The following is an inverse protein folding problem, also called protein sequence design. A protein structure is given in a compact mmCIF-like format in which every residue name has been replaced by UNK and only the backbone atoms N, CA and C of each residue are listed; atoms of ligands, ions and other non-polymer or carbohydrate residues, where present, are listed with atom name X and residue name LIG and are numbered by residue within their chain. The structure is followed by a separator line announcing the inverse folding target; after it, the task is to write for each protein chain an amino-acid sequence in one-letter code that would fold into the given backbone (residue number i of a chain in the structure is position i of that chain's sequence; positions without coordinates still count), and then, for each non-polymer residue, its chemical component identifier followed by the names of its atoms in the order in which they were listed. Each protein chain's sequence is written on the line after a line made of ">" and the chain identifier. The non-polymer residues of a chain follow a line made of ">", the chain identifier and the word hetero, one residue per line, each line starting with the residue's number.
data_IF_430559633807
#
_entry.id   IF_430559633807
#
_cell.length_a   1.000
_cell.length_b   1.000
_cell.length_c   1.000
_cell.angle_alpha   90.00
_cell.angle_beta   90.00
_cell.angle_gamma   90.00
#
_symmetry.space_group_name_H-M   'P 1'
#
loop_
_entity.id
_entity.type
_entity.pdbx_description
1 polymer ?
#
# COMPACT_ATOMS: atom_id res chain seq x y z
N UNK A 1 21.88 -45.66 29.83
CA UNK A 1 21.69 -44.63 29.79
C UNK A 1 20.69 -44.28 29.50
N UNK A 2 19.56 -43.22 29.86
CA UNK A 2 18.32 -43.16 29.13
C UNK A 2 18.60 -41.36 28.67
N UNK A 3 18.84 -41.00 27.73
CA UNK A 3 18.77 -39.77 26.69
C UNK A 3 17.55 -38.96 26.62
N UNK A 4 17.10 -38.26 27.63
CA UNK A 4 15.80 -37.25 26.86
C UNK A 4 15.98 -36.35 26.39
N UNK A 5 15.97 -35.89 25.31
CA UNK A 5 16.17 -34.88 24.63
C UNK A 5 14.91 -34.08 24.18
N UNK A 6 14.68 -32.96 24.85
CA UNK A 6 13.88 -32.03 24.14
C UNK A 6 13.84 -30.90 23.13
N UNK A 7 13.25 -31.41 21.95
CA UNK A 7 13.27 -30.52 20.91
C UNK A 7 12.22 -29.85 21.00
N UNK A 8 12.09 -28.38 21.06
CA UNK A 8 11.48 -27.07 21.01
C UNK A 8 11.45 -26.60 20.18
N UNK A 9 11.02 -26.71 18.96
CA UNK A 9 10.75 -26.12 17.38
C UNK A 9 9.59 -24.75 17.17
N UNK A 10 10.24 -23.80 17.65
CA UNK A 10 9.17 -21.95 17.48
C UNK A 10 9.07 -22.16 16.57
N UNK A 11 8.22 -22.28 15.38
CA UNK A 11 8.17 -21.56 14.31
C UNK A 11 7.11 -20.28 14.06
N UNK A 12 7.60 -19.27 14.36
CA UNK A 12 7.12 -18.22 14.15
C UNK A 12 5.65 -17.74 14.76
N UNK A 13 5.66 -16.14 14.97
CA UNK A 13 4.64 -15.50 15.46
C UNK A 13 2.94 -16.58 15.11
N UNK A 14 2.46 -17.14 16.05
CA UNK A 14 1.06 -17.57 15.92
C UNK A 14 1.40 -19.24 15.73
N UNK A 15 1.82 -19.67 15.54
CA UNK A 15 2.35 -21.41 15.21
C UNK A 15 1.82 -22.22 16.74
N UNK A 16 0.86 -23.44 16.42
CA UNK A 16 0.79 -24.42 17.52
C UNK A 16 2.12 -25.19 18.02
N UNK A 17 2.44 -25.58 18.72
CA UNK A 17 3.68 -26.01 19.30
C UNK A 17 2.91 -27.49 19.33
N UNK A 18 4.48 -28.13 18.37
CA UNK A 18 4.24 -29.25 17.98
C UNK A 18 5.06 -30.16 18.75
N UNK A 19 4.61 -30.83 19.78
CA UNK A 19 5.58 -31.63 20.97
C UNK A 19 5.51 -33.12 20.19
N UNK A 20 7.12 -33.48 19.97
CA UNK A 20 7.51 -34.98 19.49
C UNK A 20 8.05 -35.22 20.41
N UNK A 21 7.37 -36.82 21.58
CA UNK A 21 8.14 -37.21 21.83
C UNK A 21 8.77 -38.62 21.49
N UNK A 22 10.59 -38.22 21.47
CA UNK A 22 11.48 -39.38 20.79
C UNK A 22 12.04 -40.25 21.79
N UNK A 23 11.79 -41.82 21.46
CA UNK A 23 12.82 -42.44 22.72
C UNK A 23 13.28 -43.53 21.72
N UNK A 24 14.94 -43.22 21.51
CA UNK A 24 15.70 -44.16 20.80
C UNK A 24 16.32 -44.76 21.73
N UNK A 25 16.94 -45.93 21.72
CA UNK A 25 16.92 -47.25 23.01
C UNK A 25 18.46 -47.73 22.56
N UNK A 26 18.73 -47.52 20.80
CA UNK A 26 19.72 -47.61 19.85
C UNK A 26 20.94 -46.65 20.30
N UNK A 27 22.28 -47.55 19.96
CA UNK A 27 23.51 -46.12 19.51
C UNK A 27 23.75 -45.84 18.36
N UNK A 28 22.35 -45.71 17.61
CA UNK A 28 22.33 -45.45 16.05
C UNK A 28 22.02 -43.72 15.90
N UNK A 29 22.39 -43.28 14.62
CA UNK A 29 22.08 -42.27 14.02
C UNK A 29 20.60 -42.13 13.55
N UNK A 30 19.64 -41.42 14.25
CA UNK A 30 18.52 -41.51 13.67
C UNK A 30 18.27 -39.88 12.82
N UNK A 31 17.82 -39.44 11.64
CA UNK A 31 17.06 -38.25 11.39
C UNK A 31 15.81 -38.00 11.41
N UNK A 32 15.68 -37.07 12.09
CA UNK A 32 13.79 -36.50 12.19
C UNK A 32 13.89 -35.62 10.65
N UNK A 33 13.17 -35.46 10.26
CA UNK A 33 12.59 -34.73 9.08
C UNK A 33 11.06 -34.19 9.18
N UNK A 34 11.20 -32.89 9.90
CA UNK A 34 9.80 -32.10 9.67
C UNK A 34 9.78 -31.28 8.50
N UNK A 35 8.55 -32.70 8.03
CA UNK A 35 8.12 -31.90 6.24
C UNK A 35 7.63 -30.82 6.88
N UNK A 36 8.18 -29.50 6.33
CA UNK A 36 7.51 -28.36 6.38
C UNK A 36 6.57 -28.10 5.02
N UNK A 37 5.45 -28.53 4.62
CA UNK A 37 4.82 -29.12 3.64
C UNK A 37 5.16 -27.85 2.65
N UNK A 38 4.85 -28.08 1.44
CA UNK A 38 4.51 -27.16 0.24
C UNK A 38 3.93 -25.62 0.43
N UNK A 39 4.70 -24.69 0.74
CA UNK A 39 3.64 -23.50 1.06
C UNK A 39 3.05 -23.00 -0.34
N UNK A 40 3.28 -24.07 -1.70
CA UNK A 40 2.66 -24.11 -2.92
C UNK A 40 1.88 -25.46 -3.22
N UNK A 41 0.88 -25.34 -3.63
CA UNK A 41 0.74 -26.39 -4.39
C UNK A 41 1.14 -27.22 -5.31
N UNK A 42 1.35 -28.62 -5.33
CA UNK A 42 1.98 -29.38 -6.49
C UNK A 42 1.85 -28.76 -8.20
N UNK A 43 0.88 -27.88 -8.33
CA UNK A 43 0.96 -27.28 -9.71
C UNK A 43 1.22 -25.94 -9.92
N UNK A 44 1.96 -24.90 -8.44
CA UNK A 44 2.07 -23.83 -8.23
C UNK A 44 1.23 -22.95 -8.51
N UNK A 45 -0.19 -23.72 -8.58
CA UNK A 45 -1.28 -22.76 -8.67
C UNK A 45 -1.93 -21.95 -7.37
N UNK A 46 -2.91 -21.10 -7.60
CA UNK A 46 -3.35 -20.14 -6.30
C UNK A 46 -4.23 -21.06 -5.49
N UNK A 47 -4.80 -20.88 -4.66
CA UNK A 47 -5.58 -21.65 -4.07
C UNK A 47 -6.57 -20.78 -2.45
N UNK A 48 -7.20 -21.47 -2.34
CA UNK A 48 -7.73 -20.36 -0.93
C UNK A 48 -7.56 -21.26 0.32
N UNK A 49 -7.11 -20.58 0.96
CA UNK A 49 -6.41 -20.62 2.25
C UNK A 49 -7.68 -20.27 3.20
N UNK A 50 -8.27 -21.76 3.54
CA UNK A 50 -9.61 -21.93 4.63
C UNK A 50 -9.44 -21.89 5.83
N UNK A 51 -8.20 -22.07 6.89
CA UNK A 51 -7.51 -22.30 7.57
C UNK A 51 -6.89 -20.74 8.22
N UNK A 52 -6.42 -19.43 6.87
CA UNK A 52 -5.79 -18.61 7.54
C UNK A 52 -4.25 -18.86 7.68
N UNK A 53 -3.51 -19.93 7.54
CA UNK A 53 -2.19 -20.01 7.83
C UNK A 53 -1.10 -19.31 7.18
N UNK A 54 -1.55 -19.09 5.70
CA UNK A 54 -0.45 -18.38 4.82
C UNK A 54 -0.18 -19.81 3.69
N UNK A 55 -0.24 -20.73 4.26
CA UNK A 55 0.43 -22.57 3.23
C UNK A 55 -0.83 -22.75 2.60
N UNK A 56 -0.48 -23.46 1.25
CA UNK A 56 -1.65 -24.71 0.82
C UNK A 56 -1.42 -25.98 1.61
N UNK A 57 -2.77 -26.57 2.14
CA UNK A 57 -2.87 -27.45 2.79
C UNK A 57 -3.41 -28.24 1.95
N UNK A 58 -3.21 -29.66 2.09
CA UNK A 58 -3.46 -31.05 1.05
C UNK A 58 -5.64 -31.02 1.36
N UNK A 59 -5.98 -30.77 -0.01
CA UNK A 59 -7.82 -30.76 -0.06
C UNK A 59 -8.31 -28.93 0.03
N UNK A 60 -7.54 -28.36 0.03
CA UNK A 60 -7.60 -27.05 -0.28
C UNK A 60 -8.09 -26.99 -2.00
N UNK A 61 -8.78 -25.79 -2.22
CA UNK A 61 -9.12 -25.73 -3.71
C UNK A 61 -8.35 -24.71 -4.52
N UNK A 62 -7.31 -25.46 -5.61
CA UNK A 62 -6.20 -24.57 -6.49
C UNK A 62 -7.11 -24.24 -7.28
N UNK A 63 -6.59 -22.95 -8.09
CA UNK A 63 -6.99 -22.46 -9.11
C UNK A 63 -6.09 -21.72 -10.14
N UNK A 64 -6.36 -22.09 -11.84
CA UNK A 64 -5.76 -21.88 -12.55
C UNK A 64 -5.28 -20.72 -12.76
N UNK A 65 -4.43 -19.93 -13.46
CA UNK A 65 -3.87 -18.41 -14.22
C UNK A 65 -5.42 -18.22 -14.98
N UNK A 66 -6.13 -19.20 -15.89
CA UNK A 66 -7.28 -19.11 -16.61
C UNK A 66 -8.22 -18.41 -15.69
N UNK A 67 -8.40 -19.34 -14.13
CA UNK A 67 -9.43 -19.36 -13.61
C UNK A 67 -9.97 -17.66 -12.84
N UNK A 68 -8.25 -17.01 -12.66
CA UNK A 68 -7.96 -16.24 -11.90
C UNK A 68 -8.61 -14.45 -12.73
N UNK A 69 -8.59 -14.87 -14.17
CA UNK A 69 -9.23 -13.96 -15.03
C UNK A 69 -10.07 -13.18 -14.67
N UNK A 70 -11.10 -13.91 -14.25
CA UNK A 70 -12.48 -13.32 -13.15
C UNK A 70 -13.15 -13.95 -12.39
N UNK A 71 -12.05 -14.55 -11.45
CA UNK A 71 -12.49 -14.70 -10.57
C UNK A 71 -13.60 -14.38 -9.53
N UNK A 72 -14.67 -14.99 -8.71
CA UNK A 72 -15.58 -14.69 -8.38
C UNK A 72 -16.30 -15.21 -7.24
N UNK A 73 -15.51 -15.80 -6.32
CA UNK A 73 -15.51 -16.59 -4.77
C UNK A 73 -15.65 -15.66 -3.75
N UNK A 74 -16.45 -14.84 -2.96
CA UNK A 74 -16.23 -13.68 -1.76
C UNK A 74 -16.40 -14.44 -0.82
N UNK A 75 -16.21 -15.95 -0.84
CA UNK A 75 -15.98 -16.49 0.41
C UNK A 75 -14.19 -17.02 0.71
N UNK A 76 -13.78 -16.89 -0.31
CA UNK A 76 -12.16 -17.45 -0.54
C UNK A 76 -11.57 -16.33 0.05
N UNK A 77 -10.78 -17.09 1.02
CA UNK A 77 -9.02 -16.70 1.19
C UNK A 77 -7.92 -16.50 0.16
N UNK A 78 -8.30 -16.20 -0.80
CA UNK A 78 -7.29 -16.60 -1.94
C UNK A 78 -6.20 -15.87 -2.05
N UNK A 79 -4.89 -16.95 -2.37
CA UNK A 79 -3.46 -16.52 -2.22
C UNK A 79 -3.19 -17.06 -3.47
N UNK A 80 -2.31 -15.89 -4.18
CA UNK A 80 -1.62 -15.79 -5.14
C UNK A 80 -0.58 -15.73 -5.12
N UNK A 81 0.72 -16.84 -5.13
CA UNK A 81 1.68 -17.26 -4.66
C UNK A 81 2.50 -16.68 -6.21
N UNK A 82 3.86 -16.42 -6.13
CA UNK A 82 4.72 -15.55 -6.71
C UNK A 82 5.40 -16.88 -8.04
N UNK A 83 4.67 -18.61 -7.88
CA UNK A 83 4.70 -19.42 -8.51
C UNK A 83 3.48 -19.01 -9.92
N UNK A 84 2.72 -18.82 -9.24
CA UNK A 84 1.82 -17.73 -10.54
C UNK A 84 2.16 -16.84 -11.09
N UNK A 85 3.51 -17.40 -12.12
CA UNK A 85 3.91 -16.63 -12.77
C UNK A 85 3.46 -14.98 -13.21
N UNK A 86 1.94 -15.34 -14.51
CA UNK A 86 1.58 -13.81 -15.04
C UNK A 86 0.08 -14.43 -15.18
N UNK A 87 -1.29 -13.52 -14.21
CA UNK A 87 -2.31 -13.56 -14.87
C UNK A 87 -2.15 -12.69 -15.82
N UNK A 88 -2.53 -13.22 -16.73
CA UNK A 88 -2.24 -12.49 -18.28
C UNK A 88 -3.51 -12.94 -19.33
N UNK A 89 -4.59 -12.33 -19.73
CA UNK A 89 -5.63 -12.31 -20.17
C UNK A 89 -5.73 -12.06 -21.83
N UNK A 90 -6.05 -13.17 -22.75
CA UNK A 90 -5.86 -12.68 -24.13
C UNK A 90 -6.51 -11.34 -24.39
N UNK A 91 -7.58 -11.18 -24.15
CA UNK A 91 -8.37 -10.07 -24.24
C UNK A 91 -9.06 -9.79 -22.67
N UNK A 92 -9.54 -8.52 -22.73
CA UNK A 92 -10.18 -8.36 -21.76
C UNK A 92 -9.95 -7.47 -20.37
N UNK A 93 -10.40 -7.26 -19.16
CA UNK A 93 -10.12 -7.50 -18.22
C UNK A 93 -9.75 -8.30 -16.85
N UNK A 94 -9.34 -8.27 -15.48
CA UNK A 94 -9.13 -9.46 -14.74
C UNK A 94 -9.65 -8.45 -13.94
N UNK A 95 -10.63 -9.74 -13.51
CA UNK A 95 -11.53 -8.53 -12.12
C UNK A 95 -11.90 -10.36 -10.96
N UNK A 96 -10.64 -9.82 -10.01
CA UNK A 96 -10.66 -11.05 -8.87
C UNK A 96 -11.17 -10.10 -7.42
N UNK A 97 -12.41 -11.16 -7.85
CA UNK A 97 -13.46 -10.76 -6.04
C UNK A 97 -13.14 -11.97 -5.10
N UNK A 98 -12.90 -11.47 -4.19
CA UNK A 98 -12.56 -12.37 -2.86
C UNK A 98 -12.91 -12.24 -1.15
N UNK A 99 -12.90 -13.60 -0.72
CA UNK A 99 -13.38 -12.67 1.00
C UNK A 99 -11.76 -11.61 1.52
N UNK A 100 -10.77 -12.22 0.85
CA UNK A 100 -9.70 -11.94 1.52
C UNK A 100 -8.46 -12.17 0.19
N UNK A 101 -7.07 -10.79 -0.41
CA UNK A 101 -6.44 -11.34 -1.68
C UNK A 101 -5.05 -11.16 -0.75
N UNK A 102 -4.29 -12.46 -1.11
CA UNK A 102 -2.55 -12.58 -0.91
C UNK A 102 -2.08 -12.49 -2.06
N UNK A 103 -1.29 -11.78 -2.62
CA UNK A 103 -0.74 -11.80 -4.18
C UNK A 103 0.71 -11.43 -4.07
N UNK A 104 1.64 -12.07 -4.89
CA UNK A 104 3.25 -11.64 -5.10
C UNK A 104 3.59 -11.77 -6.09
N UNK A 105 2.48 -11.99 -7.46
CA UNK A 105 2.34 -12.40 -9.38
C UNK A 105 2.84 -10.99 -9.50
N UNK A 106 3.02 -11.44 -11.07
CA UNK A 106 2.15 -10.74 -11.67
C UNK A 106 1.10 -10.10 -12.59
N UNK A 107 0.22 -9.19 -12.79
CA UNK A 107 -0.71 -9.02 -13.51
C UNK A 107 -0.55 -8.32 -14.81
N UNK A 108 -0.76 -8.96 -16.29
CA UNK A 108 -0.61 -7.56 -16.88
C UNK A 108 -1.87 -8.03 -18.10
N UNK A 109 -2.79 -6.92 -17.91
CA UNK A 109 -4.00 -6.77 -19.23
C UNK A 109 -3.51 -5.95 -20.01
N UNK A 110 -3.65 -6.39 -21.36
CA UNK A 110 -3.21 -5.66 -22.15
C UNK A 110 -3.88 -4.67 -22.97
N UNK A 111 -5.49 -5.09 -22.75
CA UNK A 111 -6.62 -4.11 -23.18
C UNK A 111 -7.35 -3.59 -22.56
N UNK A 112 -7.71 -3.66 -21.26
CA UNK A 112 -8.49 -3.15 -19.97
C UNK A 112 -8.01 -2.57 -19.26
N UNK A 113 -8.60 -3.16 -18.22
CA UNK A 113 -8.55 -2.80 -16.68
C UNK A 113 -8.25 -3.86 -15.58
N UNK A 114 -7.96 -3.50 -14.83
CA UNK A 114 -7.36 -4.87 -13.40
C UNK A 114 -8.06 -4.20 -12.41
N UNK A 115 -9.28 -5.41 -11.83
CA UNK A 115 -9.73 -5.19 -10.94
C UNK A 115 -9.42 -6.35 -9.36
N UNK A 116 -9.14 -5.37 -8.45
CA UNK A 116 -9.12 -6.57 -7.46
C UNK A 116 -9.92 -5.90 -6.08
N UNK A 117 -10.61 -6.81 -5.18
CA UNK A 117 -11.90 -6.74 -4.31
C UNK A 117 -11.57 -8.08 -3.74
N UNK A 118 -11.56 -7.14 -2.24
CA UNK A 118 -11.60 -8.30 -0.91
C UNK A 118 -12.60 -8.16 -0.10
N UNK A 119 -13.64 -8.37 -0.10
CA UNK A 119 -15.21 -8.20 0.08
C UNK A 119 -14.90 -8.34 1.67
N UNK A 120 -14.45 -9.16 2.57
CA UNK A 120 -14.44 -9.10 4.51
C UNK A 120 -13.05 -8.79 4.59
N UNK A 121 -12.27 -8.59 4.13
CA UNK A 121 -10.93 -8.48 4.70
C UNK A 121 -9.57 -7.92 3.65
N UNK A 122 -8.53 -8.32 4.28
CA UNK A 122 -7.51 -7.58 3.25
C UNK A 122 -7.07 -7.70 1.57
N UNK A 123 -6.61 -6.75 1.15
CA UNK A 123 -5.47 -6.86 0.05
C UNK A 123 -3.79 -6.90 0.56
N UNK A 124 -2.80 -8.07 0.32
CA UNK A 124 -1.78 -7.86 0.89
C UNK A 124 -0.95 -8.27 -0.35
N UNK A 125 0.08 -7.03 -0.83
CA UNK A 125 0.95 -7.69 -2.27
C UNK A 125 2.10 -7.25 -1.49
N UNK A 126 2.73 -8.41 -2.03
CA UNK A 126 4.48 -8.28 -1.41
C UNK A 126 4.82 -8.68 -2.87
N UNK A 127 5.91 -7.34 -3.34
CA UNK A 127 6.40 -7.23 -4.65
C UNK A 127 6.06 -7.62 -5.63
N UNK A 128 4.64 -7.26 -5.85
CA UNK A 128 3.65 -7.32 -7.11
C UNK A 128 3.92 -6.54 -7.83
N UNK A 129 3.51 -6.83 -9.01
CA UNK A 129 3.49 -5.71 -10.50
C UNK A 129 2.22 -6.07 -11.18
N UNK A 130 1.76 -5.19 -11.49
CA UNK A 130 0.18 -4.94 -11.92
C UNK A 130 0.13 -3.73 -12.77
N UNK A 131 -0.02 -4.22 -14.11
CA UNK A 131 -0.06 -3.44 -15.20
C UNK A 131 -1.13 -3.69 -16.12
N UNK A 132 -2.00 -2.99 -16.38
CA UNK A 132 -3.00 -2.35 -17.51
C UNK A 132 -3.03 -1.48 -18.33
N UNK A 133 -3.80 -1.93 -19.28
CA UNK A 133 -3.86 -1.07 -20.74
C UNK A 133 -4.61 0.53 -20.07
N UNK A 134 -5.63 0.22 -19.63
CA UNK A 134 -6.99 0.93 -18.68
C UNK A 134 -6.57 1.47 -16.83
N UNK A 135 -7.82 1.59 -16.35
CA UNK A 135 -7.97 1.73 -15.31
C UNK A 135 -6.91 0.41 -13.90
N UNK A 136 -6.45 1.14 -12.86
CA UNK A 136 -6.08 -0.23 -12.33
C UNK A 136 -6.97 0.32 -10.44
N UNK A 137 -7.91 -0.87 -10.44
CA UNK A 137 -8.46 -0.38 -9.05
C UNK A 137 -8.06 -1.63 -8.01
N UNK A 138 -8.19 -1.44 -6.59
CA UNK A 138 -8.09 -2.49 -5.54
C UNK A 138 -8.68 -1.64 -4.27
N UNK A 139 -9.80 -2.96 -3.84
CA UNK A 139 -10.82 -2.16 -2.86
C UNK A 139 -10.61 -3.41 -1.75
N UNK A 140 -10.81 -2.85 -0.87
CA UNK A 140 -11.34 -3.58 0.18
C UNK A 140 -12.02 -2.79 1.43
N UNK A 141 -13.09 -2.51 1.35
CA UNK A 141 -14.42 -2.06 1.69
C UNK A 141 -14.34 -2.53 3.29
N UNK A 142 -13.97 -3.39 3.75
CA UNK A 142 -14.17 -3.92 5.35
C UNK A 142 -12.71 -4.21 5.46
N UNK A 143 -11.77 -4.03 5.08
CA UNK A 143 -9.91 -4.47 5.51
C UNK A 143 -9.11 -3.51 4.59
N UNK A 144 -7.93 -4.27 5.04
CA UNK A 144 -6.60 -2.67 4.85
C UNK A 144 -5.89 -3.72 3.55
N UNK A 145 -5.32 -2.34 3.01
CA UNK A 145 -4.60 -2.67 1.59
C UNK A 145 -3.21 -2.61 1.98
N UNK A 146 -1.82 -3.81 1.98
CA UNK A 146 -0.76 -3.09 2.36
C UNK A 146 -0.24 -3.71 0.74
N UNK A 147 0.69 -2.38 0.69
CA UNK A 147 1.67 -3.04 -0.94
C UNK A 147 3.19 -2.59 -0.27
N UNK A 148 3.97 -3.75 -0.11
CA UNK A 148 5.60 -3.59 -0.32
C UNK A 148 6.00 -3.61 -1.37
N UNK A 149 7.22 -3.08 -1.44
CA UNK A 149 8.11 -3.29 -2.78
C UNK A 149 7.39 -3.86 -4.21
N UNK A 150 5.91 -2.99 -3.91
CA UNK A 150 5.35 -3.64 -5.27
C UNK A 150 5.12 -2.37 -6.68
N UNK A 151 4.45 -2.64 -7.75
CA UNK A 151 4.46 -1.77 -8.66
C UNK A 151 3.30 -1.83 -9.49
N UNK A 152 2.12 -0.34 -9.50
CA UNK A 152 1.00 -0.22 -9.91
C UNK A 152 1.33 0.55 -11.27
N UNK A 153 0.96 0.51 -12.68
CA UNK A 153 0.92 1.57 -13.83
C UNK A 153 0.17 0.93 -14.76
N UNK A 154 -0.90 1.64 -15.00
CA UNK A 154 -1.59 1.58 -15.99
C UNK A 154 -0.61 2.38 -17.13
N UNK A 155 -1.09 1.64 -18.42
CA UNK A 155 -0.90 2.63 -19.77
C UNK A 155 -1.92 3.81 -19.96
N UNK A 156 -2.67 3.86 -19.92
CA UNK A 156 -4.04 4.52 -19.73
C UNK A 156 -4.51 4.75 -18.92
N UNK A 157 -5.36 5.73 -18.55
CA UNK A 157 -6.43 5.85 -17.00
C UNK A 157 -5.76 5.65 -15.72
N UNK A 158 -6.60 5.82 -14.66
CA UNK A 158 -6.34 6.12 -13.29
C UNK A 158 -6.15 4.98 -12.33
N UNK A 159 -5.30 5.05 -11.25
CA UNK A 159 -5.33 4.57 -10.03
C UNK A 159 -5.91 4.23 -8.96
N UNK A 160 -6.57 3.75 -8.56
CA UNK A 160 -7.54 3.83 -7.42
C UNK A 160 -7.33 2.54 -6.43
N UNK A 161 -6.90 3.30 -5.14
CA UNK A 161 -6.81 1.69 -3.94
C UNK A 161 -8.09 2.64 -3.17
N UNK A 162 -8.81 2.12 -2.49
CA UNK A 162 -9.28 2.61 -1.39
C UNK A 162 -10.13 1.34 -0.48
N UNK A 163 -9.80 1.70 0.76
CA UNK A 163 -9.57 0.98 1.97
C UNK A 163 -10.98 1.17 3.11
N UNK A 164 -11.20 0.24 3.56
CA UNK A 164 -11.93 1.50 4.97
C UNK A 164 -11.08 1.18 6.06
N UNK A 165 -10.06 0.00 6.52
CA UNK A 165 -8.96 0.03 7.22
C UNK A 165 -7.41 0.79 6.34
N UNK A 166 -6.46 0.40 7.40
CA UNK A 166 -5.25 1.15 6.80
C UNK A 166 -5.14 0.95 5.04
N UNK A 167 -4.22 2.01 4.97
CA UNK A 167 -3.71 1.52 3.53
C UNK A 167 -1.87 1.71 3.65
N UNK A 168 -1.42 0.93 3.64
CA UNK A 168 0.23 0.89 3.30
C UNK A 168 0.94 0.56 2.35
N UNK A 169 1.69 1.30 1.41
CA UNK A 169 2.37 1.67 0.43
C UNK A 169 4.09 1.70 0.34
N UNK A 170 4.46 1.55 1.60
CA UNK A 170 5.83 1.46 1.89
C UNK A 170 7.03 0.58 0.72
N UNK A 171 7.61 1.81 0.21
CA UNK A 171 8.80 0.95 -0.57
C UNK A 171 8.07 0.84 -2.03
N UNK A 172 6.72 1.29 -2.39
CA UNK A 172 6.21 1.19 -4.01
C UNK A 172 6.35 1.91 -4.33
N UNK A 173 6.12 1.62 -5.86
CA UNK A 173 5.59 2.49 -6.59
C UNK A 173 4.48 2.12 -7.57
N UNK A 174 3.85 3.62 -7.81
CA UNK A 174 2.28 4.07 -7.98
C UNK A 174 2.80 4.90 -9.14
N UNK A 175 1.73 4.76 -10.23
CA UNK A 175 1.99 5.70 -11.08
C UNK A 175 1.11 5.32 -12.35
N UNK A 176 0.69 6.70 -12.92
CA UNK A 176 -0.53 7.12 -13.78
C UNK A 176 0.32 7.95 -15.45
N UNK A 177 -0.02 7.92 -16.28
CA UNK A 177 0.40 8.45 -17.44
C UNK A 177 -0.38 9.32 -17.84
N UNK A 178 -1.93 9.05 -17.85
CA UNK A 178 -3.02 9.94 -18.31
C UNK A 178 -3.75 10.44 -17.42
N UNK A 179 -4.63 9.46 -16.51
CA UNK A 179 -5.19 9.70 -15.29
C UNK A 179 -4.67 10.47 -13.65
N UNK A 180 -5.25 9.94 -12.86
CA UNK A 180 -5.45 10.17 -11.43
C UNK A 180 -4.45 9.19 -10.64
N UNK A 181 -3.95 9.00 -10.12
CA UNK A 181 -3.75 8.52 -8.56
C UNK A 181 -4.15 8.80 -7.25
N UNK A 182 -5.26 8.03 -7.60
CA UNK A 182 -6.17 8.26 -6.11
C UNK A 182 -6.17 7.19 -4.88
N UNK A 183 -5.59 7.60 -3.45
CA UNK A 183 -5.24 6.95 -2.29
C UNK A 183 -6.27 7.59 -1.27
N UNK A 184 -7.77 6.17 -0.80
CA UNK A 184 -8.36 6.71 -0.06
C UNK A 184 -8.38 6.25 1.09
N UNK A 185 -8.30 6.21 2.29
CA UNK A 185 -9.22 5.68 3.17
C UNK A 185 -9.72 6.13 4.36
N UNK A 186 -10.74 5.61 5.45
CA UNK A 186 -11.29 5.62 6.31
C UNK A 186 -10.21 5.94 7.61
N UNK A 187 -9.13 5.37 7.18
CA UNK A 187 -7.88 5.32 8.60
C UNK A 187 -6.81 5.70 7.80
N UNK A 188 -5.46 5.15 8.64
CA UNK A 188 -4.31 6.03 8.54
C UNK A 188 -4.15 5.70 6.88
N UNK A 189 -3.02 6.15 6.60
CA UNK A 189 -2.07 6.14 5.05
C UNK A 189 -0.87 6.59 5.82
N UNK A 190 -0.07 4.86 5.14
CA UNK A 190 1.73 5.30 4.65
C UNK A 190 1.74 4.92 3.62
N UNK A 191 2.71 5.94 3.36
CA UNK A 191 3.25 5.93 1.66
C UNK A 191 4.60 6.61 1.92
N UNK A 192 5.19 6.08 2.66
CA UNK A 192 6.40 6.55 3.32
C UNK A 192 7.59 5.29 2.33
N UNK A 193 8.68 6.37 1.61
CA UNK A 193 9.83 6.00 0.45
C UNK A 193 9.19 5.59 -0.82
N UNK A 194 7.61 5.60 -0.72
CA UNK A 194 6.76 5.65 -1.83
C UNK A 194 7.04 6.54 -3.25
N UNK A 195 6.43 6.18 -4.41
CA UNK A 195 7.03 6.89 -5.74
C UNK A 195 5.87 7.27 -6.37
N UNK A 196 5.46 8.28 -6.34
CA UNK A 196 4.04 8.92 -6.97
C UNK A 196 4.22 9.01 -8.07
N UNK A 197 4.05 8.88 -9.48
CA UNK A 197 3.68 9.98 -10.40
C UNK A 197 1.94 9.74 -11.29
N UNK A 198 1.70 11.26 -11.46
CA UNK A 198 0.62 11.63 -12.13
C UNK A 198 0.88 12.07 -13.19
N UNK A 199 1.38 11.74 -14.51
CA UNK A 199 1.38 13.09 -15.69
C UNK A 199 0.47 13.73 -15.90
N UNK A 200 -0.54 13.40 -16.24
CA UNK A 200 -1.68 14.46 -16.96
C UNK A 200 -2.88 14.13 -16.13
N UNK A 201 -3.12 13.39 -14.56
CA UNK A 201 -3.97 13.35 -13.97
C UNK A 201 -3.28 14.16 -12.27
N UNK A 202 -4.42 14.34 -11.47
CA UNK A 202 -3.65 14.59 -10.14
C UNK A 202 -3.28 13.66 -9.16
N UNK A 203 -2.18 13.71 -8.68
CA UNK A 203 -2.25 12.97 -7.03
C UNK A 203 -2.61 13.36 -6.08
N UNK A 204 -3.59 12.13 -5.03
CA UNK A 204 -4.74 12.73 -4.21
C UNK A 204 -4.66 11.58 -3.00
N UNK A 205 -4.18 11.92 -2.27
CA UNK A 205 -3.70 10.70 -0.91
C UNK A 205 -4.92 11.49 0.42
N UNK A 206 -5.85 10.41 0.98
CA UNK A 206 -6.95 10.77 1.49
C UNK A 206 -6.59 9.95 2.70
N UNK A 207 -6.55 10.40 3.84
CA UNK A 207 -6.42 9.34 5.60
C UNK A 207 -6.95 10.22 6.47
N UNK A 208 -6.99 9.55 7.77
CA UNK A 208 -7.63 10.29 8.92
C UNK A 208 -6.01 10.45 9.54
N UNK A 209 -5.44 10.20 8.97
CA UNK A 209 -3.47 10.14 9.07
C UNK A 209 -2.91 9.99 8.06
N UNK A 210 -1.68 11.06 7.78
CA UNK A 210 -1.54 10.47 6.39
C UNK A 210 0.91 10.83 6.81
N UNK A 211 1.27 9.86 6.75
CA UNK A 211 2.64 9.58 6.56
C UNK A 211 3.10 9.15 5.60
N UNK A 212 3.93 10.26 4.71
CA UNK A 212 4.50 10.38 3.13
C UNK A 212 6.31 10.31 3.20
N UNK A 213 6.69 10.27 4.35
CA UNK A 213 7.84 10.41 4.62
C UNK A 213 8.78 10.12 3.95
N UNK A 214 9.74 10.64 3.05
CA UNK A 214 10.35 10.94 2.13
C UNK A 214 10.14 10.13 0.63
N UNK A 215 8.55 10.44 0.73
CA UNK A 215 8.03 9.90 -0.90
C UNK A 215 8.52 10.97 -1.89
N UNK A 216 8.25 10.03 -2.97
CA UNK A 216 8.45 11.67 -4.05
C UNK A 216 7.22 11.08 -4.63
N UNK A 217 6.48 12.99 -4.76
CA UNK A 217 5.26 12.67 -5.52
C UNK A 217 5.28 13.95 -6.58
N UNK A 218 5.35 13.20 -7.45
CA UNK A 218 5.59 13.91 -9.08
C UNK A 218 4.44 14.33 -9.40
N UNK A 219 3.74 15.54 -10.24
CA UNK A 219 2.41 15.41 -11.67
C UNK A 219 3.38 16.83 -12.40
N UNK A 220 2.68 16.53 -13.61
CA UNK A 220 3.01 16.90 -14.92
C UNK A 220 1.36 17.99 -14.86
N UNK A 221 0.64 17.68 -15.02
CA UNK A 221 -0.39 18.76 -15.21
C UNK A 221 -1.28 18.27 -13.75
N UNK A 222 -2.29 19.54 -13.50
CA UNK A 222 -3.38 19.36 -12.11
C UNK A 222 -2.73 19.71 -11.17
N UNK A 223 -2.99 19.03 -9.37
CA UNK A 223 -2.39 19.20 -8.63
C UNK A 223 -1.81 18.24 -7.91
N UNK A 224 -1.00 18.18 -6.51
CA UNK A 224 -0.96 17.80 -5.75
C UNK A 224 -1.88 17.67 -4.81
N UNK A 225 -2.23 16.61 -4.21
CA UNK A 225 -3.34 16.83 -2.79
C UNK A 225 -3.08 15.87 -1.57
N UNK A 226 -2.38 16.20 -0.54
CA UNK A 226 -2.66 14.89 0.89
C UNK A 226 -3.78 15.17 1.45
N UNK A 227 -4.09 14.80 2.48
CA UNK A 227 -5.07 15.09 3.09
C UNK A 227 -5.58 14.35 4.24
N UNK A 228 -5.36 14.55 5.66
CA UNK A 228 -5.60 13.70 6.78
C UNK A 228 -6.75 14.36 7.30
N UNK A 229 -7.95 14.36 6.93
CA UNK A 229 -9.01 14.62 7.30
C UNK A 229 -9.83 13.82 7.52
N UNK A 230 -10.07 12.73 7.09
CA UNK A 230 -11.12 11.33 7.32
C UNK A 230 -11.32 11.33 8.72
N UNK A 231 -12.53 10.36 8.92
CA UNK A 231 -13.12 10.51 10.30
C UNK A 231 -12.32 11.83 11.42
N UNK A 232 -12.74 12.53 11.33
CA UNK A 232 -12.05 14.02 12.37
C UNK A 232 -10.76 14.28 11.98
N UNK A 233 -9.91 13.44 11.17
CA UNK A 233 -8.32 13.66 10.65
C UNK A 233 -7.64 13.38 12.14
N UNK A 234 -6.34 14.00 11.76
CA UNK A 234 -4.98 13.74 12.14
C UNK A 234 -4.03 14.65 11.42
N UNK A 235 -2.79 14.16 12.61
CA UNK A 235 -1.55 14.43 11.45
C UNK A 235 -1.44 13.91 10.06
N UNK A 236 -0.62 14.88 9.47
CA UNK A 236 -0.01 15.08 7.80
C UNK A 236 1.93 14.64 8.25
N UNK A 237 2.31 13.98 7.86
CA UNK A 237 3.89 14.05 8.17
C UNK A 237 4.08 13.86 6.23
N UNK A 238 5.08 14.70 5.91
CA UNK A 238 5.61 14.63 4.71
C UNK A 238 7.38 14.73 4.88
N UNK A 239 7.94 14.63 6.11
CA UNK A 239 9.13 14.66 6.48
C UNK A 239 10.09 14.28 5.07
N UNK A 240 11.24 15.43 5.08
CA UNK A 240 11.79 14.40 3.92
C UNK A 240 11.28 14.24 2.32
N UNK A 241 10.29 14.46 2.14
CA UNK A 241 9.76 14.11 1.38
C UNK A 241 9.95 15.09 -0.06
N UNK A 242 9.63 15.00 -1.39
CA UNK A 242 9.58 15.46 -2.80
C UNK A 242 8.21 15.80 -3.18
N UNK A 243 7.94 17.01 -3.21
CA UNK A 243 6.47 17.06 -3.46
C UNK A 243 6.67 18.18 -4.56
N UNK A 244 6.05 17.57 -6.15
CA UNK A 244 6.72 18.64 -7.47
C UNK A 244 5.66 18.56 -8.12
N UNK A 245 5.09 19.93 -8.12
CA UNK A 245 4.20 20.03 -9.08
C UNK A 245 4.41 21.28 -10.40
N UNK A 246 4.51 20.43 -11.63
CA UNK A 246 4.71 21.37 -12.71
C UNK A 246 3.72 22.40 -13.02
N UNK A 247 2.62 22.52 -12.69
CA UNK A 247 1.70 23.39 -12.54
C UNK A 247 0.44 23.45 -11.77
N UNK A 248 -0.20 24.10 -11.41
CA UNK A 248 -1.16 24.54 -10.52
C UNK A 248 -0.46 23.85 -8.93
N UNK A 249 -1.78 23.49 -7.44
CA UNK A 249 -1.18 23.87 -6.28
C UNK A 249 -0.36 22.60 -5.69
N UNK A 250 0.25 22.32 -4.60
CA UNK A 250 0.56 21.81 -3.47
C UNK A 250 -0.46 22.34 -2.49
N UNK A 251 -1.37 21.35 -1.94
CA UNK A 251 -2.34 21.13 -1.09
C UNK A 251 -2.33 20.08 -0.13
N UNK A 252 -1.92 20.86 0.89
CA UNK A 252 -1.96 19.70 2.36
C UNK A 252 -2.51 20.08 3.44
N UNK A 253 -3.36 19.10 3.54
CA UNK A 253 -4.59 19.86 4.82
C UNK A 253 -4.44 18.22 5.66
N UNK A 254 -4.69 19.05 6.48
CA UNK A 254 -4.96 18.29 8.24
C UNK A 254 -5.84 18.77 9.50
N UNK A 255 -6.42 17.94 9.89
CA UNK A 255 -7.11 18.46 11.51
C UNK A 255 -5.84 18.67 12.67
N UNK A 256 -4.60 18.26 12.32
CA UNK A 256 -3.52 18.52 13.43
C UNK A 256 -2.21 18.39 12.99
N UNK A 257 -1.04 18.09 13.26
CA UNK A 257 0.03 18.75 12.68
C UNK A 257 0.35 18.80 11.37
N UNK A 258 0.91 19.75 10.63
CA UNK A 258 1.53 19.21 9.53
C UNK A 258 3.41 19.21 9.83
N UNK A 259 3.75 18.07 9.73
CA UNK A 259 4.81 17.93 9.48
C UNK A 259 5.66 17.74 8.12
N UNK A 260 6.17 18.90 7.36
CA UNK A 260 7.33 18.98 6.20
C UNK A 260 8.57 19.15 6.03
N UNK A 261 9.28 19.14 7.85
CA UNK A 261 10.74 19.43 8.06
C UNK A 261 11.48 18.34 6.56
N UNK A 262 12.62 19.52 6.44
CA UNK A 262 13.26 19.04 5.64
C UNK A 262 12.68 18.30 4.08
N UNK A 263 11.44 18.77 3.81
CA UNK A 263 11.14 18.65 2.69
C UNK A 263 11.48 19.49 1.54
N UNK A 264 11.08 19.30 0.24
CA UNK A 264 10.92 20.06 -0.63
C UNK A 264 9.48 20.31 -1.26
N UNK A 265 9.20 21.11 -1.66
CA UNK A 265 7.88 21.69 -2.01
C UNK A 265 8.36 22.75 -3.46
N UNK A 266 7.59 22.29 -3.90
CA UNK A 266 7.78 22.64 -5.35
C UNK A 266 6.00 23.28 -6.20
N UNK A 267 5.74 23.79 -6.87
CA UNK A 267 4.76 24.46 -8.26
C UNK A 267 5.30 25.48 -8.97
N UNK A 268 5.43 25.47 -9.71
CA UNK A 268 6.07 26.24 -11.13
C UNK A 268 5.18 27.03 -11.25
N UNK A 269 3.62 27.12 -11.33
CA UNK A 269 2.85 28.35 -11.58
C UNK A 269 1.56 28.22 -10.32
N UNK A 270 1.33 27.43 -9.98
CA UNK A 270 0.50 27.62 -8.74
C UNK A 270 0.78 27.93 -7.06
N UNK A 271 -0.10 28.03 -6.30
CA UNK A 271 -0.07 28.24 -4.96
C UNK A 271 0.61 26.94 -4.09
N UNK A 272 1.53 27.07 -3.02
CA UNK A 272 1.65 25.83 -1.79
C UNK A 272 0.52 26.52 -0.95
N UNK A 273 -0.15 25.57 -0.28
CA UNK A 273 -0.84 25.81 0.87
C UNK A 273 -1.00 24.44 1.69
N UNK A 274 -1.29 25.21 3.19
CA UNK A 274 -1.54 24.29 4.43
C UNK A 274 -2.61 24.66 5.17
N UNK A 275 -3.79 23.84 5.34
CA UNK A 275 -4.60 23.99 5.82
C UNK A 275 -4.56 23.12 7.15
N UNK A 276 -4.50 23.35 8.59
CA UNK A 276 -4.59 22.65 10.02
C UNK A 276 -5.83 22.26 10.36
N UNK A 277 -6.97 23.26 10.23
CA UNK A 277 -8.08 22.80 10.51
C UNK A 277 -8.74 23.27 12.08
N UNK A 278 -7.45 23.62 12.98
CA UNK A 278 -7.17 24.10 14.53
C UNK A 278 -6.46 25.35 14.27
N UNK A 279 -6.45 26.07 15.39
CA UNK A 279 -5.12 26.34 15.79
C UNK A 279 -4.07 26.24 16.34
N UNK A 280 -4.68 25.28 17.13
CA UNK A 280 -4.14 24.30 18.60
C UNK A 280 -2.82 23.42 17.82
N UNK A 281 -3.21 23.29 16.84
CA UNK A 281 -1.85 22.44 15.78
C UNK A 281 -0.75 23.62 15.22
N UNK A 282 0.27 22.86 14.82
CA UNK A 282 1.63 23.27 14.45
C UNK A 282 1.89 22.59 12.69
N UNK A 283 2.50 23.67 12.39
CA UNK A 283 3.33 23.89 11.28
C UNK A 283 4.34 23.60 11.37
N UNK A 284 5.52 22.47 11.11
CA UNK A 284 6.64 22.46 11.32
C UNK A 284 7.75 21.93 9.91
N UNK A 285 7.98 23.48 9.04
CA UNK A 285 9.03 23.18 8.48
C UNK A 285 10.33 23.83 7.94
N UNK A 286 10.88 23.32 9.70
CA UNK A 286 12.66 23.37 9.55
C UNK A 286 13.22 22.65 8.60
N UNK A 287 13.86 23.56 7.83
CA UNK A 287 14.78 23.35 6.65
C UNK A 287 14.03 23.23 5.44
N UNK A 288 13.02 22.95 5.64
CA UNK A 288 11.53 22.88 4.18
C UNK A 288 12.00 23.88 3.18
N UNK A 289 12.52 23.22 1.56
CA UNK A 289 12.61 24.39 0.38
C UNK A 289 11.08 24.62 0.10
N UNK A 290 10.57 25.86 0.13
CA UNK A 290 9.70 25.99 -0.56
C UNK A 290 10.00 26.73 -2.21
N UNK A 291 9.28 26.62 -3.12
CA UNK A 291 9.88 27.41 -4.47
C UNK A 291 7.95 27.14 -5.23
N UNK A 292 7.74 28.22 -5.23
CA UNK A 292 6.63 28.94 -5.86
C UNK A 292 6.54 30.16 -6.53
N UNK A 293 5.43 31.04 -6.47
CA UNK A 293 5.23 32.31 -7.14
C UNK A 293 5.79 32.99 -5.81
N UNK A 294 6.09 33.06 -4.73
CA UNK A 294 6.47 33.59 -3.55
C UNK A 294 7.01 33.19 -2.63
N UNK A 295 7.75 31.84 -2.74
CA UNK A 295 8.24 31.16 -1.89
C UNK A 295 8.21 31.08 -0.66
N UNK A 296 6.77 30.86 -0.32
CA UNK A 296 6.58 30.45 0.68
C UNK A 296 5.09 29.54 0.78
N UNK A 297 4.81 29.24 1.91
CA UNK A 297 3.51 28.22 2.16
C UNK A 297 2.53 28.81 2.58
N UNK A 298 1.43 29.38 2.30
CA UNK A 298 0.05 29.68 2.77
C UNK A 298 -0.28 28.72 3.72
N UNK A 299 -0.59 29.62 4.83
CA UNK A 299 -1.18 28.64 5.70
C UNK A 299 -2.29 28.81 6.35
N UNK A 300 -3.59 28.08 7.15
CA UNK A 300 -4.55 28.56 7.72
C UNK A 300 -4.57 27.25 8.70
N UNK A 301 -5.72 27.73 10.02
CA UNK A 301 -6.19 29.45 10.29
C UNK A 301 -4.70 29.92 10.81
N UNK A 302 -5.10 31.01 10.71
CA UNK A 302 -3.97 32.57 11.43
C UNK A 302 -4.17 31.80 12.67
N UNK A 303 -2.72 32.23 13.60
CA UNK A 303 -2.83 31.69 14.54
C UNK A 303 -2.31 30.83 14.98
N UNK A 304 -1.92 29.39 14.01
CA UNK A 304 -1.11 28.28 14.06
C UNK A 304 0.14 28.44 14.46
N UNK A 305 0.78 27.52 15.32
CA UNK A 305 2.08 27.77 15.61
C UNK A 305 2.62 27.26 14.45
N UNK A 306 4.03 28.23 13.72
CA UNK A 306 5.25 27.91 12.68
C UNK A 306 5.80 27.68 13.57
N UNK A 307 7.05 26.07 12.96
CA UNK A 307 7.97 26.02 13.67
C UNK A 307 9.17 25.41 12.71
N UNK A 308 10.45 26.54 12.33
CA UNK A 308 11.01 27.69 13.39
C UNK A 308 9.92 28.71 12.74
N UNK A 309 9.72 29.95 13.74
CA UNK A 309 9.19 31.18 13.88
C UNK A 309 9.48 31.62 12.21
N UNK A 310 10.55 31.69 11.79
CA UNK A 310 10.89 32.58 10.79
C UNK A 310 11.16 31.56 9.53
N UNK A 311 10.20 30.17 9.48
CA UNK A 311 10.88 29.81 8.32
C UNK A 311 9.12 30.08 7.29
N UNK A 312 9.86 29.46 6.26
CA UNK A 312 8.84 30.40 4.63
C UNK A 312 7.76 29.64 5.16
N UNK A 313 6.76 30.69 5.88
CA UNK A 313 5.60 30.38 5.86
C UNK A 313 4.31 31.90 6.13
N UNK A 314 3.48 32.03 5.92
CA UNK A 314 2.58 33.09 5.72
C UNK A 314 1.27 32.65 5.93
N UNK A 315 0.64 33.32 6.64
CA UNK A 315 -0.67 33.29 7.37
C UNK A 315 -1.52 33.60 6.54
N UNK A 316 -3.00 33.15 5.89
CA UNK A 316 -3.82 33.22 5.18
C UNK A 316 -5.39 33.13 5.69
#
# INVERSE_FOLDING_TARGET
>A
MLVTVWLVVTAGAGAGVTYGLLSDSETVSGTIQIDVGSATPPNGGAYNDSNGNGRYDDGEMTYSEEELVNFNDSSANLVIPESVNQIKPKNGQVSIRASTITYGGKIRSKTSTVLLTAVNGDISMNEAKIRSNQKISLSAPNGDISMVDSYIRPESGHVTLSADGPIDLTDSEVRSKTGNVNITTSSRLVADDTFFKAKAGSVVLQGQTISAQRADIQKQTNYIRLSATQNGGGALDVTDADLRAETNNVVLESNGDIHANRSIIRSKTGEITANLGTTDAALYIDEATIDDGDDTIAYRPNGVRVVPSDGPATGS
#
